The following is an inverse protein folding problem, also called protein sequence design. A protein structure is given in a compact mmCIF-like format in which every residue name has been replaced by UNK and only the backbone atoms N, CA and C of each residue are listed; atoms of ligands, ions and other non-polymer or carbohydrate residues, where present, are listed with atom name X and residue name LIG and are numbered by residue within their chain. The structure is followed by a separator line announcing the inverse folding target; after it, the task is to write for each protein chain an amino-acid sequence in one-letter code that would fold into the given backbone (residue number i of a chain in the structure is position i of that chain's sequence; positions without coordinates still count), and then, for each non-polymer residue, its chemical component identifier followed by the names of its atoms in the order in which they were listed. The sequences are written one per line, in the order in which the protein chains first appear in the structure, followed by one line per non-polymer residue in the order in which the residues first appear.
data_IF_138533137985
#
_entry.id   IF_138533137985
#
_cell.length_a   1.000
_cell.length_b   1.000
_cell.length_c   1.000
_cell.angle_alpha   90.00
_cell.angle_beta   90.00
_cell.angle_gamma   90.00
#
_symmetry.space_group_name_H-M   'P 1'
#
loop_
_entity.id
_entity.type
_entity.pdbx_description
1 polymer ?
#
# COMPACT_ATOMS: atom_id res chain seq x y z
N UNK A 1 21.53 -26.26 -40.91
CA UNK A 1 21.96 -25.72 -40.31
C UNK A 1 22.23 -23.95 -40.17
N UNK A 2 22.40 -23.34 -41.08
CA UNK A 2 21.99 -21.98 -41.69
C UNK A 2 20.53 -20.99 -40.97
N UNK A 3 19.47 -21.80 -41.48
CA UNK A 3 18.27 -21.17 -41.18
C UNK A 3 18.24 -21.42 -39.01
N UNK A 4 18.52 -22.77 -38.57
CA UNK A 4 18.18 -22.83 -37.42
C UNK A 4 19.32 -21.21 -36.35
N UNK A 5 20.69 -21.67 -37.16
CA UNK A 5 21.49 -19.94 -36.77
C UNK A 5 20.77 -18.14 -36.58
N UNK A 6 19.70 -18.60 -37.98
CA UNK A 6 18.86 -17.04 -38.40
C UNK A 6 18.08 -16.98 -37.70
N UNK A 7 17.00 -18.29 -37.66
CA UNK A 7 15.83 -18.50 -36.39
C UNK A 7 16.25 -17.66 -34.82
N UNK A 8 17.45 -18.05 -34.17
CA UNK A 8 18.16 -18.25 -32.76
C UNK A 8 18.16 -16.58 -33.04
N UNK A 9 19.17 -16.28 -34.04
CA UNK A 9 19.15 -14.70 -34.24
C UNK A 9 17.91 -13.91 -34.37
N UNK A 10 16.99 -13.96 -34.64
CA UNK A 10 15.68 -13.76 -34.46
C UNK A 10 15.08 -13.72 -33.26
N UNK A 11 15.20 -14.64 -33.08
CA UNK A 11 14.73 -15.14 -31.25
C UNK A 11 15.30 -14.10 -29.94
N UNK A 12 16.47 -13.89 -30.15
CA UNK A 12 17.60 -13.35 -29.61
C UNK A 12 16.94 -11.66 -29.47
N UNK A 13 16.99 -11.43 -31.11
CA UNK A 13 16.84 -9.53 -31.61
C UNK A 13 15.60 -9.33 -30.72
N UNK A 14 14.38 -10.07 -31.09
CA UNK A 14 12.76 -10.26 -30.79
C UNK A 14 12.66 -10.18 -29.37
N UNK A 15 13.61 -11.05 -28.63
CA UNK A 15 13.58 -11.57 -27.20
C UNK A 15 14.10 -9.89 -26.02
N UNK A 16 15.08 -9.28 -26.62
CA UNK A 16 16.36 -8.09 -26.32
C UNK A 16 15.60 -7.10 -26.82
N UNK A 17 14.46 -7.29 -27.83
CA UNK A 17 13.99 -5.80 -28.25
C UNK A 17 12.70 -5.81 -27.21
N UNK A 18 12.16 -6.64 -27.09
CA UNK A 18 11.11 -6.95 -26.25
C UNK A 18 11.04 -6.47 -24.35
N UNK A 19 12.06 -7.15 -24.16
CA UNK A 19 13.25 -6.55 -22.64
C UNK A 19 13.26 -5.06 -22.55
N UNK A 20 13.84 -4.71 -23.31
CA UNK A 20 14.01 -3.37 -23.91
C UNK A 20 13.26 -2.24 -23.19
N UNK A 21 11.79 -3.00 -24.18
CA UNK A 21 10.70 -2.30 -24.18
C UNK A 21 10.12 -2.15 -23.33
N UNK A 22 10.20 -3.52 -22.68
CA UNK A 22 9.05 -3.44 -20.93
C UNK A 22 10.18 -2.78 -20.32
N UNK A 23 11.43 -2.65 -20.05
CA UNK A 23 12.08 -2.33 -18.88
C UNK A 23 12.01 -0.66 -18.89
N UNK A 24 12.37 -0.05 -20.44
CA UNK A 24 11.87 1.34 -20.57
C UNK A 24 10.54 2.08 -20.23
N UNK A 25 9.45 1.06 -20.44
CA UNK A 25 8.43 1.49 -20.08
C UNK A 25 8.26 1.26 -18.08
N UNK A 26 8.87 0.59 -17.69
CA UNK A 26 8.27 0.22 -16.31
C UNK A 26 9.33 1.69 -15.53
N UNK A 27 10.67 1.56 -16.40
CA UNK A 27 11.50 2.97 -15.72
C UNK A 27 10.97 3.87 -15.78
N UNK A 28 9.95 4.28 -16.83
CA UNK A 28 9.64 5.50 -17.51
C UNK A 28 8.54 5.83 -16.20
N UNK A 29 7.60 4.52 -15.91
CA UNK A 29 6.05 4.83 -15.11
C UNK A 29 6.85 4.73 -13.49
N UNK A 30 8.21 4.33 -13.28
CA UNK A 30 8.97 4.69 -11.61
C UNK A 30 8.82 5.84 -11.80
N UNK A 31 9.88 6.39 -12.96
CA UNK A 31 10.34 8.11 -12.66
C UNK A 31 8.95 9.22 -12.69
N UNK A 32 7.68 8.74 -13.10
CA UNK A 32 6.47 9.33 -13.21
C UNK A 32 6.01 9.24 -11.84
N UNK A 33 6.29 8.29 -10.96
CA UNK A 33 5.52 7.71 -9.53
C UNK A 33 6.07 8.30 -8.58
N UNK A 34 7.86 8.48 -9.14
CA UNK A 34 8.88 8.92 -8.33
C UNK A 34 8.58 10.35 -7.16
N UNK A 35 8.22 10.51 -6.18
CA UNK A 35 7.83 12.09 -5.79
C UNK A 35 8.10 12.12 -4.09
N UNK A 36 9.51 12.69 -4.09
CA UNK A 36 10.44 12.64 -2.93
C UNK A 36 9.68 13.41 -1.75
N UNK A 37 10.01 13.00 -0.65
CA UNK A 37 9.33 13.77 0.43
C UNK A 37 10.55 14.76 0.92
N UNK A 38 10.26 16.20 1.79
CA UNK A 38 11.29 16.85 2.30
C UNK A 38 12.02 16.05 2.90
N UNK A 39 12.67 15.30 3.48
CA UNK A 39 13.54 13.99 4.73
C UNK A 39 14.39 13.58 3.74
N UNK A 40 15.42 13.29 4.53
CA UNK A 40 16.22 11.93 4.17
C UNK A 40 15.88 10.97 4.82
N UNK A 41 15.51 10.68 5.99
CA UNK A 41 15.54 9.92 6.89
C UNK A 41 14.31 10.25 7.82
N UNK A 42 13.73 9.23 8.68
CA UNK A 42 12.93 9.64 9.68
C UNK A 42 13.65 9.88 10.87
N UNK A 43 12.78 10.76 11.69
CA UNK A 43 13.66 11.16 12.59
C UNK A 43 13.52 10.14 13.77
N UNK A 44 13.20 8.96 13.61
CA UNK A 44 12.93 7.40 14.38
C UNK A 44 14.07 6.88 14.47
N UNK A 45 14.80 7.26 12.58
CA UNK A 45 15.82 6.11 12.74
C UNK A 45 17.07 6.73 12.25
N UNK A 46 18.24 6.00 13.24
CA UNK A 46 19.48 6.85 12.88
C UNK A 46 20.59 6.94 11.73
N UNK A 47 19.84 5.65 10.80
CA UNK A 47 21.13 5.65 9.42
C UNK A 47 19.34 5.49 8.54
N UNK A 48 19.58 5.72 6.82
CA UNK A 48 19.27 5.09 5.97
C UNK A 48 18.85 3.67 5.67
N UNK A 49 17.58 2.80 5.23
CA UNK A 49 17.43 1.88 4.64
C UNK A 49 18.94 1.50 3.62
N UNK A 50 19.16 -0.13 3.95
CA UNK A 50 20.37 -0.24 3.34
C UNK A 50 19.80 -1.63 2.59
N UNK A 51 19.26 -1.23 1.36
CA UNK A 51 18.75 -2.68 0.54
C UNK A 51 19.80 -3.87 0.23
N UNK A 52 21.28 -3.18 0.24
CA UNK A 52 22.46 -4.01 0.22
C UNK A 52 22.58 -5.27 1.18
N UNK A 53 22.46 -4.82 2.97
CA UNK A 53 22.13 -5.28 3.44
C UNK A 53 21.23 -5.88 4.13
N UNK A 54 20.20 -5.63 3.45
CA UNK A 54 18.47 -6.50 3.27
C UNK A 54 18.19 -5.64 4.73
N UNK A 55 18.03 -4.62 5.23
CA UNK A 55 17.83 -3.81 6.35
C UNK A 55 16.13 -4.14 6.22
N UNK A 56 15.17 -4.59 7.43
CA UNK A 56 13.98 -4.09 7.37
C UNK A 56 13.33 -3.08 7.35
N UNK A 57 12.64 -2.85 6.63
CA UNK A 57 12.05 -1.30 6.20
C UNK A 57 10.18 -1.13 6.17
N UNK A 58 9.69 0.12 6.44
CA UNK A 58 8.32 0.32 6.53
C UNK A 58 7.97 1.29 5.54
N UNK A 59 6.44 0.96 5.27
CA UNK A 59 5.97 1.58 3.76
C UNK A 59 4.23 2.21 4.69
N UNK A 60 4.30 3.37 4.50
CA UNK A 60 2.52 3.86 4.72
C UNK A 60 1.87 3.86 3.24
N UNK A 61 0.94 3.11 3.23
CA UNK A 61 0.18 3.17 2.37
C UNK A 61 -1.12 4.06 2.61
N UNK A 62 -1.44 4.92 1.51
CA UNK A 62 -2.10 6.01 1.68
C UNK A 62 -3.23 5.68 0.46
N UNK A 63 -4.46 5.33 0.50
CA UNK A 63 -5.58 5.29 -0.59
C UNK A 63 -6.15 6.78 -0.22
N UNK A 64 -5.96 7.72 -1.24
CA UNK A 64 -6.99 9.31 -0.93
C UNK A 64 -7.92 9.79 -2.16
N UNK A 65 -9.12 9.71 -1.66
CA UNK A 65 -10.24 10.82 -2.50
C UNK A 65 -10.23 11.85 -2.27
N UNK A 66 -9.26 12.11 -3.93
CA UNK A 66 -8.80 13.62 -4.42
C UNK A 66 -9.87 13.86 -5.52
N UNK A 67 -10.28 14.75 -4.96
CA UNK A 67 -11.40 15.62 -6.28
C UNK A 67 -10.79 17.10 -6.75
N UNK A 68 -11.41 17.10 -7.92
CA UNK A 68 -10.91 18.91 -8.52
C UNK A 68 -11.26 20.19 -7.20
N UNK A 69 -10.13 20.57 -6.98
CA UNK A 69 -10.37 21.68 -5.55
C UNK A 69 -10.56 21.26 -4.52
N UNK A 70 -10.04 20.02 -4.24
CA UNK A 70 -9.91 19.12 -2.78
C UNK A 70 -8.97 18.27 -2.43
N UNK A 71 -7.71 18.95 -1.65
CA UNK A 71 -6.68 18.19 -1.41
C UNK A 71 -7.14 16.45 -1.20
N UNK A 72 -8.50 16.03 -0.76
CA UNK A 72 -8.32 14.92 -0.50
C UNK A 72 -8.46 14.81 0.89
N UNK A 73 -8.54 13.36 1.74
CA UNK A 73 -8.13 12.66 2.86
C UNK A 73 -8.31 11.17 2.58
N UNK A 74 -7.18 10.75 3.43
CA UNK A 74 -6.86 9.85 3.49
C UNK A 74 -7.62 8.48 4.08
N UNK A 75 -8.56 8.18 2.99
CA UNK A 75 -9.51 7.14 3.63
C UNK A 75 -8.92 5.61 3.92
N UNK A 76 -7.92 5.20 3.49
CA UNK A 76 -7.19 4.26 3.81
C UNK A 76 -5.48 4.39 4.14
N UNK A 77 -5.48 4.06 5.46
CA UNK A 77 -3.82 4.04 6.03
C UNK A 77 -3.78 2.48 6.43
N UNK A 78 -2.83 2.19 6.14
CA UNK A 78 -2.12 0.84 6.19
C UNK A 78 -0.73 1.24 6.29
N UNK A 79 0.11 0.85 7.47
CA UNK A 79 1.50 0.35 7.65
C UNK A 79 2.08 -0.85 7.52
N UNK A 80 3.53 -1.06 6.29
CA UNK A 80 3.52 -1.99 6.01
C UNK A 80 4.36 -2.41 7.07
N UNK A 81 5.30 -3.04 7.58
CA UNK A 81 6.62 -3.55 7.56
C UNK A 81 7.29 -4.58 7.00
N UNK A 82 7.91 -4.70 6.53
CA UNK A 82 8.61 -5.99 5.79
C UNK A 82 9.92 -6.29 6.60
N UNK A 83 9.99 -7.50 6.55
CA UNK A 83 11.57 -8.26 7.04
C UNK A 83 12.08 -9.01 6.24
N UNK A 84 13.12 -9.20 5.83
CA UNK A 84 13.28 -10.05 4.89
C UNK A 84 13.98 -11.09 5.59
N UNK A 85 15.17 -10.96 6.57
CA UNK A 85 15.75 -12.47 7.13
C UNK A 85 14.18 -13.15 8.24
N UNK A 86 13.15 -12.56 8.33
CA UNK A 86 11.72 -12.94 8.60
C UNK A 86 10.84 -13.82 8.05
N UNK A 87 10.94 -13.26 6.50
CA UNK A 87 10.57 -13.73 5.25
C UNK A 87 9.11 -13.33 5.21
N UNK A 88 8.59 -12.16 6.26
CA UNK A 88 7.55 -11.74 6.80
C UNK A 88 7.19 -10.31 6.80
N UNK A 89 5.96 -9.59 6.19
CA UNK A 89 5.20 -8.89 6.04
C UNK A 89 4.16 -8.54 6.86
N UNK A 90 4.22 -7.58 8.00
CA UNK A 90 3.10 -7.38 8.46
C UNK A 90 2.34 -5.81 8.72
N UNK A 91 1.09 -6.23 8.09
CA UNK A 91 0.17 -5.43 7.74
C UNK A 91 -1.00 -4.55 9.21
N UNK A 92 -0.53 -3.46 9.13
CA UNK A 92 -1.54 -2.65 10.05
C UNK A 92 -2.44 -1.59 9.50
N UNK A 93 -4.23 -1.92 10.09
CA UNK A 93 -5.05 -1.16 9.29
C UNK A 93 -5.04 0.04 10.56
N UNK A 94 -4.52 1.23 9.75
CA UNK A 94 -5.52 2.02 11.10
C UNK A 94 -6.89 2.91 10.45
N UNK A 95 -7.70 3.01 11.65
CA UNK A 95 -9.15 3.76 11.81
C UNK A 95 -8.69 5.33 11.15
N UNK A 96 -9.34 5.77 9.94
CA UNK A 96 -9.44 6.74 9.60
C UNK A 96 -9.60 8.04 10.63
N UNK A 97 -10.71 7.84 11.09
CA UNK A 97 -11.46 8.72 12.02
C UNK A 97 -10.48 8.31 13.57
N UNK A 98 -9.08 7.39 13.88
CA UNK A 98 -8.64 7.43 14.96
C UNK A 98 -8.40 9.21 15.79
N UNK A 99 -8.69 9.14 17.00
CA UNK A 99 -8.35 10.47 17.91
C UNK A 99 -6.93 10.33 18.03
N UNK A 100 -6.27 11.40 17.32
CA UNK A 100 -4.21 11.25 17.29
C UNK A 100 -3.57 12.87 17.54
N UNK A 101 -2.59 12.68 17.90
CA UNK A 101 -2.28 14.26 17.50
C UNK A 101 -1.45 14.42 16.63
N UNK A 102 -2.47 15.38 16.01
CA UNK A 102 -1.48 15.96 14.28
C UNK A 102 0.22 16.43 14.62
N UNK A 103 0.88 16.03 13.76
CA UNK A 103 2.58 16.53 13.77
C UNK A 103 2.39 17.85 13.42
N UNK A 104 2.80 18.40 13.91
CA UNK A 104 3.57 20.03 14.06
C UNK A 104 2.17 21.26 14.16
N UNK A 105 1.26 20.22 14.97
CA UNK A 105 -0.14 21.22 15.04
C UNK A 105 -0.07 21.55 16.36
N UNK A 106 -0.32 20.42 16.99
CA UNK A 106 -0.16 20.35 18.50
C UNK A 106 -1.36 20.62 19.17
N UNK A 107 -2.52 20.06 18.38
CA UNK A 107 -3.76 19.80 18.11
C UNK A 107 -4.09 18.04 18.17
N UNK A 108 -5.30 17.57 18.87
CA UNK A 108 -5.78 16.07 18.51
C UNK A 108 -6.82 16.62 17.52
N UNK A 109 -7.02 15.39 16.61
CA UNK A 109 -7.74 15.51 15.29
C UNK A 109 -8.08 13.75 14.78
N UNK A 110 -9.01 14.10 13.88
CA UNK A 110 -8.90 12.54 13.16
C UNK A 110 -7.68 12.49 12.48
N UNK A 111 -6.82 11.47 12.54
CA UNK A 111 -5.45 10.85 12.21
C UNK A 111 -5.64 11.34 10.63
N UNK A 112 -6.56 10.82 9.55
CA UNK A 112 -6.42 11.29 8.14
C UNK A 112 -6.70 13.03 8.10
N UNK A 113 -7.31 13.47 9.12
CA UNK A 113 -7.10 14.93 8.59
C UNK A 113 -5.49 15.44 8.19
N UNK A 114 -4.42 14.74 8.55
CA UNK A 114 -3.08 14.85 8.54
C UNK A 114 -3.00 15.18 7.27
N UNK A 115 -3.25 14.19 6.45
CA UNK A 115 -2.91 14.24 5.46
C UNK A 115 -3.55 15.73 4.42
N UNK A 116 -4.83 16.09 4.75
CA UNK A 116 -5.46 17.22 4.33
C UNK A 116 -4.82 18.68 4.53
N UNK A 117 -4.23 18.14 5.46
CA UNK A 117 -3.18 19.54 6.57
C UNK A 117 -2.03 20.26 5.81
N UNK A 118 -1.07 18.53 6.08
CA UNK A 118 0.44 18.79 5.44
C UNK A 118 0.57 17.65 3.76
N UNK A 119 -0.03 17.21 3.46
CA UNK A 119 -0.12 15.86 2.42
C UNK A 119 0.67 14.62 2.97
N UNK A 120 1.04 13.97 2.23
CA UNK A 120 1.97 13.07 2.80
C UNK A 120 2.80 12.89 3.95
N UNK A 121 3.83 13.95 4.11
CA UNK A 121 4.23 14.36 5.09
C UNK A 121 3.77 14.11 6.55
N UNK A 122 3.12 15.25 6.65
CA UNK A 122 2.15 15.22 7.77
C UNK A 122 1.87 14.17 8.31
N UNK A 123 1.14 12.92 7.23
CA UNK A 123 0.41 12.08 7.70
C UNK A 123 1.94 10.78 8.33
N UNK A 124 2.37 10.68 7.50
CA UNK A 124 3.76 9.83 8.18
C UNK A 124 4.74 10.42 8.78
N UNK A 125 4.54 11.76 9.46
CA UNK A 125 5.06 12.41 11.09
C UNK A 125 3.74 11.93 12.35
N UNK A 126 2.49 12.02 11.83
CA UNK A 126 1.66 12.17 12.30
C UNK A 126 1.78 10.37 13.05
N UNK A 127 1.72 9.53 12.11
CA UNK A 127 1.68 7.85 12.12
C UNK A 127 2.77 7.87 13.40
N UNK A 128 4.07 8.09 12.49
CA UNK A 128 5.48 7.81 13.16
C UNK A 128 5.46 8.37 14.92
N UNK A 129 4.99 9.15 15.62
CA UNK A 129 4.12 9.70 16.57
C UNK A 129 3.46 8.87 17.15
N UNK A 130 2.43 8.43 16.58
CA UNK A 130 1.75 7.66 16.82
C UNK A 130 1.83 6.13 17.82
N UNK A 131 2.93 5.56 16.62
CA UNK A 131 3.25 4.24 16.51
C UNK A 131 4.47 3.64 17.06
N UNK A 132 5.84 5.17 16.73
CA UNK A 132 7.04 4.91 17.81
C UNK A 132 7.72 4.30 16.81
N UNK A 133 7.57 4.26 16.02
CA UNK A 133 8.42 3.62 14.56
C UNK A 133 8.32 4.50 13.13
N UNK A 134 9.79 4.41 12.47
CA UNK A 134 10.06 5.05 11.27
C UNK A 134 9.10 4.28 10.07
N UNK A 135 8.72 5.51 9.28
CA UNK A 135 8.01 5.88 8.04
C UNK A 135 9.35 6.17 7.04
N UNK A 136 10.16 4.75 6.09
CA UNK A 136 11.13 4.86 5.68
C UNK A 136 10.18 5.30 4.21
N UNK A 137 9.59 4.59 3.76
CA UNK A 137 8.59 4.60 2.27
C UNK A 137 7.25 5.24 2.59
N UNK A 138 6.83 5.50 1.34
CA UNK A 138 4.98 5.73 1.52
C UNK A 138 4.82 5.29 -0.37
N UNK A 139 3.51 4.79 0.07
CA UNK A 139 2.32 4.88 -1.34
C UNK A 139 1.47 5.43 -1.81
N UNK A 140 1.42 6.31 -1.92
CA UNK A 140 -0.13 7.24 -2.31
C UNK A 140 -0.85 6.53 -3.60
N UNK A 141 -2.13 6.28 -3.39
CA UNK A 141 -2.45 5.64 -4.21
C UNK A 141 -4.41 6.22 -4.69
N UNK A 142 -4.13 7.36 -5.50
CA UNK A 142 -6.09 7.45 -5.93
C UNK A 142 -7.00 5.95 -6.21
N UNK A 143 -8.42 6.96 -7.26
CA UNK A 143 -9.13 5.81 -7.41
C UNK A 143 -8.91 4.92 -8.47
N UNK A 144 -8.40 5.47 -9.35
CA UNK A 144 -7.63 5.50 -10.71
C UNK A 144 -6.50 4.50 -10.49
N UNK A 145 -5.54 4.88 -9.82
CA UNK A 145 -4.34 3.91 -9.85
C UNK A 145 -4.37 2.90 -9.41
N UNK A 146 -5.54 3.24 -8.12
CA UNK A 146 -6.19 1.46 -7.63
C UNK A 146 -6.69 0.61 -8.70
N UNK A 147 -7.43 0.80 -9.20
CA UNK A 147 -7.84 0.38 -10.59
C UNK A 147 -7.11 -0.51 -11.23
N UNK A 148 -6.22 0.40 -12.40
CA UNK A 148 -5.15 0.09 -12.73
C UNK A 148 -4.54 -0.66 -12.11
N UNK A 149 -3.61 -0.71 -10.88
CA UNK A 149 -2.78 -1.45 -10.59
C UNK A 149 -3.39 -3.18 -9.97
N UNK A 150 -4.65 -3.38 -10.32
CA UNK A 150 -5.17 -4.27 -9.61
C UNK A 150 -5.41 -5.06 -11.21
N UNK A 151 -6.09 -4.24 -12.37
CA UNK A 151 -6.13 -4.48 -14.15
C UNK A 151 -4.62 -4.64 -14.95
N UNK A 152 -3.29 -4.05 -13.78
CA UNK A 152 -2.30 -4.78 -15.08
C UNK A 152 -1.68 -5.98 -14.18
N UNK A 153 -2.44 -6.79 -12.61
CA UNK A 153 -2.02 -7.68 -12.21
C UNK A 153 -2.56 -8.99 -12.88
N UNK A 154 -3.73 -8.75 -13.74
CA UNK A 154 -5.01 -9.63 -14.09
C UNK A 154 -6.13 -9.64 -13.33
N UNK A 155 -6.17 -8.99 -12.26
CA UNK A 155 -7.40 -9.48 -11.18
C UNK A 155 -6.81 -9.74 -10.05
N UNK A 156 -7.24 -9.38 -9.19
CA UNK A 156 -6.78 -9.84 -7.50
C UNK A 156 -8.07 -11.31 -7.13
N UNK A 157 -7.74 -12.05 -5.95
CA UNK A 157 -7.99 -13.33 -5.82
C UNK A 157 -8.55 -12.69 -4.29
N UNK A 158 -9.80 -13.33 -3.80
CA UNK A 158 -10.27 -13.06 -2.59
C UNK A 158 -11.34 -13.95 -2.29
N UNK A 159 -11.39 -14.00 -1.05
CA UNK A 159 -12.23 -15.46 -0.15
C UNK A 159 -13.51 -14.60 0.23
N UNK A 160 -14.55 -14.03 -0.15
CA UNK A 160 -15.67 -13.07 0.20
C UNK A 160 -16.54 -13.78 1.25
N UNK A 161 -16.52 -13.28 2.66
CA UNK A 161 -17.46 -14.21 3.69
C UNK A 161 -18.94 -13.89 3.68
N UNK A 162 -19.11 -12.65 3.13
CA UNK A 162 -20.48 -12.03 3.56
C UNK A 162 -21.14 -11.45 1.78
N UNK A 163 -22.10 -12.22 1.22
CA UNK A 163 -22.70 -11.81 0.36
C UNK A 163 -23.33 -10.43 0.16
N UNK A 164 -22.72 -9.32 -0.98
CA UNK A 164 -23.30 -8.04 -0.76
C UNK A 164 -23.37 -7.53 -2.08
N UNK A 165 -24.20 -6.61 -2.70
CA UNK A 165 -24.00 -5.50 -3.97
C UNK A 165 -23.34 -3.95 -3.43
N UNK A 166 -22.37 -3.87 -4.72
CA UNK A 166 -22.22 -2.60 -4.32
C UNK A 166 -21.38 -2.05 -5.89
N UNK A 167 -21.53 -1.04 -6.02
CA UNK A 167 -21.46 -0.24 -7.28
C UNK A 167 -22.26 -0.88 -8.21
N UNK A 168 -23.03 -1.59 -8.46
CA UNK A 168 -23.84 -2.31 -9.79
C UNK A 168 -23.11 -3.35 -9.65
N UNK A 169 -21.94 -4.36 -8.62
CA UNK A 169 -21.79 -5.53 -8.69
C UNK A 169 -22.17 -6.16 -7.90
N UNK A 170 -22.48 -7.44 -7.81
CA UNK A 170 -22.53 -8.73 -7.12
C UNK A 170 -21.56 -9.70 -6.66
N UNK A 171 -21.56 -9.57 -5.13
CA UNK A 171 -20.02 -10.37 -4.49
C UNK A 171 -20.81 -11.37 -3.90
N UNK A 172 -20.91 -12.25 -4.07
CA UNK A 172 -21.80 -13.59 -3.57
C UNK A 172 -20.53 -14.26 -2.96
N UNK A 173 -21.23 -15.27 -1.94
CA UNK A 173 -19.72 -15.44 -0.62
C UNK A 173 -19.03 -16.88 -1.60
N UNK A 174 -17.90 -16.74 -1.12
CA UNK A 174 -16.92 -17.95 -1.96
C UNK A 174 -15.73 -16.82 -2.63
N UNK A 175 -14.82 -17.71 -3.27
CA UNK A 175 -13.49 -17.40 -3.75
C UNK A 175 -14.22 -16.51 -5.09
N UNK A 176 -13.44 -15.19 -5.00
CA UNK A 176 -13.75 -14.38 -6.54
C UNK A 176 -12.90 -13.82 -7.67
N UNK A 177 -12.23 -13.62 -8.31
CA UNK A 177 -11.44 -13.06 -8.92
C UNK A 177 -12.18 -11.43 -9.76
N UNK A 178 -11.18 -10.18 -9.06
CA UNK A 178 -12.11 -9.16 -8.95
C UNK A 178 -11.02 -8.39 -9.82
N UNK A 179 -11.56 -8.02 -11.22
CA UNK A 179 -10.91 -6.92 -11.55
C UNK A 179 -11.21 -5.11 -10.92
N UNK A 180 -10.38 -4.23 -11.06
CA UNK A 180 -9.86 -3.12 -10.72
C UNK A 180 -11.33 -2.23 -10.00
N UNK A 181 -12.59 -2.31 -11.15
CA UNK A 181 -13.84 -1.23 -10.92
C UNK A 181 -14.63 -2.38 -9.99
N UNK A 182 -14.20 -3.83 -10.39
CA UNK A 182 -15.30 -4.72 -9.35
C UNK A 182 -14.49 -4.69 -7.68
N UNK A 183 -12.85 -4.63 -7.98
CA UNK A 183 -11.98 -4.61 -6.42
C UNK A 183 -12.27 -3.25 -5.74
N UNK A 184 -12.46 -2.09 -6.12
CA UNK A 184 -12.64 -0.75 -6.06
C UNK A 184 -13.99 -0.60 -5.46
N UNK A 185 -15.01 -1.54 -5.82
CA UNK A 185 -16.63 -1.61 -5.17
C UNK A 185 -16.95 -2.32 -4.22
N UNK A 186 -15.91 -3.55 -3.86
CA UNK A 186 -15.98 -4.39 -2.91
C UNK A 186 -15.14 -3.84 -1.57
N UNK A 187 -14.31 -2.82 -1.85
CA UNK A 187 -13.61 -2.22 -0.66
C UNK A 187 -13.98 -0.94 -0.10
N UNK A 188 -15.32 -0.28 -1.10
CA UNK A 188 -16.19 0.51 -0.33
C UNK A 188 -17.47 0.53 -0.03
N UNK A 189 -17.74 -0.78 0.16
CA UNK A 189 -19.25 -1.44 0.67
C UNK A 189 -18.68 -1.06 2.16
N UNK A 190 -19.70 -0.53 3.06
CA UNK A 190 -20.00 -0.28 4.64
C UNK A 190 -21.27 -0.34 4.83
N UNK A 191 -22.05 0.11 4.12
CA UNK A 191 -23.58 0.39 4.94
C UNK A 191 -24.03 -1.34 5.78
N UNK A 192 -24.10 -2.48 4.37
CA UNK A 192 -24.20 -3.34 5.05
C UNK A 192 -23.90 -4.08 5.38
N UNK A 193 -22.74 -4.18 5.90
CA UNK A 193 -21.56 -5.02 6.88
C UNK A 193 -21.42 -4.74 8.38
N UNK A 194 -22.18 -5.85 8.74
CA UNK A 194 -22.51 -5.90 10.08
C UNK A 194 -21.31 -5.52 10.97
N UNK A 195 -20.18 -5.49 10.74
CA UNK A 195 -18.86 -4.69 11.19
C UNK A 195 -18.30 -3.48 10.72
N UNK A 196 -19.35 -3.01 9.59
CA UNK A 196 -19.19 -1.16 9.50
C UNK A 196 -18.05 -1.20 8.99
N UNK A 197 -17.37 -0.01 9.49
CA UNK A 197 -15.77 0.58 8.98
C UNK A 197 -14.73 -1.00 9.10
N UNK A 198 -14.68 -1.54 10.06
CA UNK A 198 -13.85 -2.47 10.18
C UNK A 198 -14.04 -4.11 9.04
N UNK A 199 -14.79 -4.25 8.44
CA UNK A 199 -15.47 -5.10 7.63
C UNK A 199 -14.68 -4.46 6.76
N UNK A 200 -15.41 -3.66 6.19
CA UNK A 200 -14.38 -2.42 5.18
C UNK A 200 -12.65 -2.60 5.11
N UNK A 201 -12.33 -2.31 5.88
CA UNK A 201 -10.87 -2.48 6.41
C UNK A 201 -10.29 -3.78 6.02
N UNK A 202 -10.71 -4.66 6.81
CA UNK A 202 -10.69 -6.38 6.43
C UNK A 202 -10.69 -6.79 4.95
N UNK A 203 -11.58 -6.27 4.11
CA UNK A 203 -11.22 -5.94 2.79
C UNK A 203 -10.65 -5.44 1.48
N UNK A 204 -10.07 -3.89 2.28
CA UNK A 204 -8.93 -3.38 2.56
C UNK A 204 -7.66 -4.15 2.18
N UNK A 205 -7.19 -4.96 3.22
CA UNK A 205 -6.14 -5.43 3.67
C UNK A 205 -5.88 -6.95 2.38
N UNK A 206 -7.25 -7.79 2.70
CA UNK A 206 -7.31 -9.25 1.92
C UNK A 206 -7.03 -8.27 0.01
N UNK A 207 -7.64 -7.10 -0.27
CA UNK A 207 -7.62 -7.12 -1.49
C UNK A 207 -5.47 -6.38 -1.50
N UNK A 208 -5.11 -6.00 -0.42
CA UNK A 208 -3.33 -6.09 -0.51
C UNK A 208 -2.82 -7.00 -0.32
N UNK A 209 -2.99 -7.95 0.38
CA UNK A 209 -2.66 -9.21 0.69
C UNK A 209 -2.43 -9.96 -1.17
N UNK A 210 -3.58 -9.81 -1.67
CA UNK A 210 -3.42 -10.14 -2.94
C UNK A 210 -2.69 -9.91 -3.97
N UNK A 211 -2.51 -8.34 -4.13
CA UNK A 211 -1.68 -7.98 -4.59
C UNK A 211 -0.18 -8.05 -4.61
N UNK A 212 -0.06 -8.28 -3.25
CA UNK A 212 1.20 -8.46 -3.10
C UNK A 212 2.26 -9.59 -2.94
N UNK A 213 0.89 -10.50 -2.96
CA UNK A 213 1.36 -12.21 -3.28
C UNK A 213 1.04 -12.27 -4.58
N UNK A 214 0.26 -11.80 -5.58
CA UNK A 214 0.69 -11.45 -7.36
C UNK A 214 1.76 -10.86 -7.59
N UNK A 215 1.89 -9.82 -7.19
CA UNK A 215 3.09 -8.66 -7.78
C UNK A 215 4.48 -9.33 -7.46
N UNK A 216 4.85 -10.58 -6.89
CA UNK A 216 5.92 -11.08 -6.02
C UNK A 216 6.13 -11.89 -7.84
N UNK A 217 5.15 -12.07 -9.07
CA UNK A 217 5.40 -13.31 -9.86
C UNK A 217 5.04 -11.57 -11.22
N UNK A 218 6.57 -11.21 -11.48
CA UNK A 218 6.28 -10.51 -12.76
C UNK A 218 6.28 -10.81 -14.05
N UNK A 219 5.84 -12.21 -14.14
CA UNK A 219 6.09 -12.98 -15.76
C UNK A 219 4.35 -12.10 -16.36
N UNK A 220 3.08 -11.41 -15.41
CA UNK A 220 1.90 -10.64 -16.13
C UNK A 220 2.32 -9.14 -16.32
N UNK A 221 3.15 -8.55 -16.34
CA UNK A 221 3.23 -7.22 -17.32
C UNK A 221 3.60 -7.11 -18.40
N UNK A 222 3.72 -8.10 -19.21
CA UNK A 222 4.27 -7.78 -20.58
C UNK A 222 3.23 -7.35 -21.37
N UNK A 223 2.04 -6.53 -21.25
CA UNK A 223 0.93 -6.27 -22.49
C UNK A 223 0.17 -4.88 -22.27
N UNK A 224 1.05 -4.16 -20.76
CA UNK A 224 0.37 -2.85 -20.36
C UNK A 224 0.75 -1.88 -20.33
N UNK A 225 1.63 -1.25 -21.57
CA UNK A 225 2.01 0.08 -22.10
C UNK A 225 1.11 1.04 -21.20
N UNK A 226 -0.02 1.25 -21.66
CA UNK A 226 -0.92 2.45 -21.34
C UNK A 226 -1.41 2.15 -20.04
N UNK A 227 -1.65 1.30 -19.37
CA UNK A 227 -2.06 1.40 -17.88
C UNK A 227 -0.88 1.51 -16.71
N UNK A 228 0.39 1.46 -17.39
CA UNK A 228 1.77 1.68 -16.84
C UNK A 228 1.95 2.99 -16.81
N UNK A 229 1.33 3.93 -17.84
CA UNK A 229 1.62 5.19 -17.89
C UNK A 229 0.38 5.73 -16.64
N UNK A 230 -0.56 5.17 -16.94
CA UNK A 230 -2.19 6.14 -16.12
C UNK A 230 -1.48 5.63 -14.04
N UNK A 231 -0.58 4.36 -14.34
CA UNK A 231 -0.05 4.28 -12.96
C UNK A 231 0.87 5.35 -12.31
N UNK A 232 1.84 5.97 -13.57
CA UNK A 232 2.71 6.95 -13.10
C UNK A 232 2.33 8.04 -12.79
N UNK A 233 1.16 8.46 -12.81
CA UNK A 233 -0.38 9.55 -12.77
C UNK A 233 -0.96 9.75 -11.55
N UNK A 234 -1.53 8.70 -11.38
CA UNK A 234 -2.07 8.27 -10.32
C UNK A 234 -1.39 7.82 -9.04
N UNK A 235 -0.51 6.63 -8.98
CA UNK A 235 0.76 5.99 -8.30
C UNK A 235 1.37 6.93 -7.93
N UNK A 236 1.70 7.93 -6.46
CA UNK A 236 3.13 8.49 -6.12
C UNK A 236 3.88 7.98 -4.36
N UNK A 237 5.19 7.37 -4.93
CA UNK A 237 6.04 7.02 -3.46
C UNK A 237 7.53 8.07 -3.68
N UNK A 238 8.15 7.58 -2.95
CA UNK A 238 9.66 7.96 -3.08
C UNK A 238 10.64 7.13 -3.17
N UNK A 239 10.05 5.43 -3.20
CA UNK A 239 10.61 4.81 -3.70
C UNK A 239 11.33 5.20 -4.73
N UNK A 240 13.05 4.36 -5.32
CA UNK A 240 13.25 4.61 -6.39
C UNK A 240 13.23 3.60 -7.44
N UNK A 241 13.04 3.74 -8.74
CA UNK A 241 13.49 2.47 -9.62
C UNK A 241 14.06 1.33 -9.46
N UNK A 242 15.41 1.63 -8.71
CA UNK A 242 16.68 0.26 -7.84
C UNK A 242 15.92 -0.11 -7.22
N UNK A 243 15.34 0.74 -5.88
CA UNK A 243 14.83 0.23 -4.97
C UNK A 243 13.77 -0.80 -5.24
N UNK A 244 13.20 -0.23 -6.05
CA UNK A 244 11.88 -1.67 -6.26
C UNK A 244 12.51 -2.30 -6.66
N UNK A 245 13.32 -2.74 -7.46
CA UNK A 245 14.16 -3.90 -8.30
C UNK A 245 14.78 -4.62 -7.22
N UNK A 246 15.40 -4.10 -5.99
CA UNK A 246 16.15 -4.55 -4.78
C UNK A 246 14.95 -5.07 -4.05
N UNK A 247 13.88 -4.92 -3.84
CA UNK A 247 12.47 -5.25 -3.35
C UNK A 247 12.35 -6.26 -3.54
N UNK A 248 12.19 -6.21 -5.30
CA UNK A 248 11.92 -7.41 -5.94
C UNK A 248 12.91 -8.49 -6.06
N UNK A 249 13.82 -8.15 -5.65
CA UNK A 249 14.76 -9.34 -5.62
C UNK A 249 15.26 -10.29 -4.34
N UNK A 250 15.19 -9.54 -3.15
CA UNK A 250 15.62 -9.28 -2.29
C UNK A 250 14.55 -9.77 -1.02
N UNK A 251 13.33 -9.15 -1.13
CA UNK A 251 12.00 -8.97 -0.31
C UNK A 251 11.03 -9.50 -0.77
N UNK A 252 11.16 -10.42 -1.86
CA UNK A 252 9.86 -11.09 -2.05
C UNK A 252 9.26 -12.07 -1.55
N UNK A 253 10.59 -13.04 -0.72
CA UNK A 253 9.99 -14.03 0.19
C UNK A 253 9.22 -12.98 1.81
N UNK A 254 9.12 -11.82 1.82
CA UNK A 254 8.54 -11.78 2.54
C UNK A 254 7.29 -11.63 2.36
N UNK A 255 6.50 -11.49 1.11
CA UNK A 255 4.91 -11.44 0.36
C UNK A 255 4.98 -12.80 0.81
N UNK A 256 5.15 -13.88 1.04
CA UNK A 256 4.39 -15.40 1.34
C UNK A 256 3.73 -15.53 2.90
N UNK A 257 4.68 -14.67 3.75
CA UNK A 257 3.94 -14.66 4.76
C UNK A 257 3.62 -13.21 5.17
N UNK A 258 2.05 -13.06 5.03
CA UNK A 258 2.09 -11.55 5.71
C UNK A 258 0.65 -12.03 6.53
N UNK A 259 0.96 -11.18 7.97
CA UNK A 259 0.31 -11.14 9.22
C UNK A 259 -0.53 -9.83 8.94
N UNK A 260 -1.61 -9.71 10.01
CA UNK A 260 -2.32 -8.61 10.08
C UNK A 260 -2.48 -8.42 11.62
N UNK A 261 -2.50 -7.78 12.06
CA UNK A 261 -2.61 -6.50 13.27
C UNK A 261 -3.52 -5.93 13.16
N UNK A 262 -4.19 -5.45 14.55
CA UNK A 262 -5.17 -4.25 14.24
C UNK A 262 -5.48 -3.40 15.35
N UNK A 263 -6.16 -2.65 15.21
CA UNK A 263 -6.38 -1.45 16.22
C UNK A 263 -7.90 -1.49 16.81
N UNK A 264 -8.40 -2.77 16.89
CA UNK A 264 -9.83 -3.23 17.21
C UNK A 264 -10.10 -2.41 18.35
N UNK A 265 -9.28 -2.43 19.76
CA UNK A 265 -9.55 -2.36 20.79
C UNK A 265 -9.69 -1.23 20.97
N UNK A 266 -10.20 -0.24 19.79
CA UNK A 266 -10.90 1.07 20.49
C UNK A 266 -12.40 1.16 20.47
N UNK A 267 -12.44 2.40 21.23
CA UNK A 267 -14.05 3.09 21.08
C UNK A 267 -14.43 4.04 20.85
N UNK A 268 -15.56 3.96 20.32
CA UNK A 268 -16.68 5.38 19.73
C UNK A 268 -16.42 6.10 20.43
N UNK A 269 -16.54 7.49 20.36
CA UNK A 269 -16.45 8.55 21.27
C UNK A 269 -16.92 9.87 20.45
N UNK A 270 -18.00 10.71 21.03
CA UNK A 270 -17.62 12.46 20.28
C UNK A 270 -16.79 13.21 21.62
N UNK A 271 -16.43 13.67 20.57
CA UNK A 271 -15.89 14.81 21.45
C UNK A 271 -16.13 16.23 20.80
N UNK A 272 -16.77 16.83 21.44
CA UNK A 272 -17.81 18.82 21.09
C UNK A 272 -18.59 17.74 20.17
N UNK A 273 -19.12 17.51 20.02
CA UNK A 273 -19.96 16.87 18.70
C UNK A 273 -19.56 15.94 17.70
N UNK A 274 -18.35 16.02 17.81
CA UNK A 274 -17.61 15.47 16.65
C UNK A 274 -17.27 13.75 17.06
N UNK A 275 -17.47 13.11 16.03
CA UNK A 275 -17.12 11.62 16.06
C UNK A 275 -15.60 11.18 15.93
N UNK A 276 -14.91 10.21 17.03
CA UNK A 276 -13.66 9.64 16.74
C UNK A 276 -13.50 8.16 17.03
N UNK A 277 -12.66 8.04 16.68
CA UNK A 277 -12.61 6.21 17.20
C UNK A 277 -11.20 6.54 18.39
N UNK A 278 -11.49 6.39 19.60
CA UNK A 278 -10.25 5.94 21.03
C UNK A 278 -9.96 5.09 20.99
N UNK A 279 -8.15 4.81 20.43
CA UNK A 279 -7.23 3.56 20.78
C UNK A 279 -6.97 3.73 22.33
N UNK A 280 -7.06 2.99 22.74
CA UNK A 280 -5.88 2.81 24.40
C UNK A 280 -5.01 2.58 23.92
N UNK A 281 -4.16 3.56 25.32
CA UNK A 281 -3.09 3.58 25.25
C UNK A 281 -2.12 2.22 24.93
N UNK A 282 -2.46 1.52 25.89
CA UNK A 282 -2.01 -0.01 26.21
C UNK A 282 -2.07 -0.97 24.61
N UNK A 283 -3.10 -0.77 23.89
CA UNK A 283 -2.81 -1.18 22.71
C UNK A 283 -2.30 -0.88 21.51
N UNK A 284 -1.87 0.85 21.81
CA UNK A 284 -1.05 0.75 20.77
C UNK A 284 0.60 0.57 21.44
N UNK A 285 0.79 0.94 22.76
CA UNK A 285 2.32 0.25 23.58
C UNK A 285 2.50 -1.26 22.64
N UNK A 286 1.06 -2.31 22.88
CA UNK A 286 1.26 -3.28 22.20
C UNK A 286 1.95 -3.41 20.89
N UNK A 287 1.14 -2.72 20.30
CA UNK A 287 1.12 -2.61 18.36
C UNK A 287 2.61 -2.11 17.96
N UNK A 288 3.35 -1.31 19.28
CA UNK A 288 4.45 -0.29 19.13
C UNK A 288 5.45 -1.97 18.94
N UNK A 289 5.33 -2.52 20.25
CA UNK A 289 6.15 -3.27 20.65
C UNK A 289 6.42 -4.41 19.42
N UNK A 290 5.57 -4.72 18.69
CA UNK A 290 5.58 -5.68 17.59
C UNK A 290 5.71 -5.04 16.23
N UNK A 291 5.83 -3.45 15.59
CA UNK A 291 6.13 -3.28 14.82
C UNK A 291 7.96 -3.29 14.80
N UNK A 292 8.47 -2.35 16.07
CA UNK A 292 9.75 -2.61 16.23
C UNK A 292 10.68 -3.25 16.34
N UNK A 293 10.20 -4.71 16.80
CA UNK A 293 10.27 -6.20 16.95
C UNK A 293 10.81 -6.43 15.41
N UNK A 294 9.71 -6.12 14.24
CA UNK A 294 9.40 -6.68 12.91
C UNK A 294 10.55 -5.40 12.42
N UNK A 295 10.90 -5.01 12.71
CA UNK A 295 12.23 -3.15 12.27
C UNK A 295 13.32 -3.79 12.68
N UNK A 296 13.23 -4.84 13.94
CA UNK A 296 14.85 -4.89 14.46
C UNK A 296 15.12 -3.58 14.88
N UNK A 297 14.46 -2.51 15.85
CA UNK A 297 14.31 -1.35 16.09
C UNK A 297 14.89 -1.64 17.89
N UNK A 298 15.67 -1.71 18.26
CA UNK A 298 15.76 -2.02 20.00
C UNK A 298 16.22 -0.92 20.80
#
# INVERSE_FOLDING_TARGET
VKWGLVSLVFLLVTGTGCFFVVYHSLHSASKDMHSPIDRDVSAKRDDQVSFDEKDPFSVLLLGIDEREGDAGRSDTMIVLTVNPDKKKTTLLSIPRDTYAEISGRGDKNKINHAYAYGGVKMAMETVEHMLDIPLDYYIKVNMEGFEDMIDVLGGVKVTNSLAFESGGYRFPVGDLVLNGKQALSYTRMRQDDPDGDFGRQERQREIIQSVLRQGSSLSTILNTGDILQSLGENVKTNLTFNQLIDIQNDYRQAADHIEQISLDAGTNKYINGIYFYVIPEETIAAVQKVLRGELELY
#
